data_IF_302371076130
#
_entry.id   IF_302371076130
#
_cell.length_a   1.000
_cell.length_b   1.000
_cell.length_c   1.000
_cell.angle_alpha   90.00
_cell.angle_beta   90.00
_cell.angle_gamma   90.00
#
_symmetry.space_group_name_H-M   'P 1'
#
loop_
_entity.id
_entity.type
_entity.pdbx_description
1 polymer ?
#
# COMPACT_ATOMS: atom_id res chain seq x y z
N UNK A 1 -7.03 -1.29 -14.17
CA UNK A 1 -6.93 -1.88 -12.91
C UNK A 1 -8.25 -1.99 -12.05
N UNK A 2 -8.99 -0.71 -11.51
CA UNK A 2 -10.42 -1.53 -10.85
C UNK A 2 -11.31 -2.17 -11.61
N UNK A 3 -11.54 -2.39 -13.02
CA UNK A 3 -12.29 -3.36 -13.56
C UNK A 3 -11.22 -4.58 -13.29
N UNK A 4 -10.25 -5.43 -12.78
CA UNK A 4 -9.62 -6.20 -12.97
C UNK A 4 -9.69 -6.71 -11.34
N UNK A 5 -10.03 -8.13 -11.29
CA UNK A 5 -10.30 -8.73 -10.57
C UNK A 5 -8.64 -9.16 -9.72
N UNK A 6 -8.04 -9.07 -10.61
CA UNK A 6 -6.68 -9.65 -10.21
C UNK A 6 -6.14 -8.45 -9.44
N UNK A 7 -5.99 -7.37 -9.41
CA UNK A 7 -6.26 -5.70 -7.91
C UNK A 7 -6.38 -6.55 -6.66
N UNK A 8 -8.03 -6.84 -6.83
CA UNK A 8 -8.94 -7.26 -5.49
C UNK A 8 -7.76 -8.80 -5.03
N UNK A 9 -7.72 -9.34 -6.24
CA UNK A 9 -6.57 -10.79 -5.48
C UNK A 9 -5.91 -10.58 -4.83
N UNK A 10 -4.49 -9.52 -5.65
CA UNK A 10 -3.32 -9.01 -5.05
C UNK A 10 -3.19 -8.13 -3.42
N UNK A 11 -4.28 -7.13 -3.55
CA UNK A 11 -4.37 -6.92 -2.39
C UNK A 11 -4.92 -7.80 -1.48
N UNK A 12 -5.83 -9.03 -1.41
CA UNK A 12 -5.63 -9.75 -0.48
C UNK A 12 -4.95 -10.52 -0.31
N UNK A 13 -4.20 -11.03 -1.12
CA UNK A 13 -3.21 -12.08 -1.00
C UNK A 13 -2.06 -11.46 0.11
N UNK A 14 -1.68 -9.40 -0.10
CA UNK A 14 -0.56 -9.18 0.70
C UNK A 14 -1.54 -8.66 1.87
N UNK A 15 -2.61 -8.44 2.26
CA UNK A 15 -3.27 -8.46 3.69
C UNK A 15 -2.97 -9.86 4.17
N UNK A 16 -3.38 -10.82 3.73
CA UNK A 16 -3.24 -12.16 4.04
C UNK A 16 -1.76 -12.78 4.33
N UNK A 17 -0.91 -12.37 3.88
CA UNK A 17 0.37 -13.28 4.00
C UNK A 17 1.52 -12.22 4.19
N UNK A 18 1.04 -10.48 4.78
CA UNK A 18 1.99 -9.87 5.12
C UNK A 18 3.34 -10.34 6.05
N UNK A 19 2.51 -10.72 7.27
CA UNK A 19 3.55 -10.67 8.42
C UNK A 19 4.72 -11.64 8.20
N UNK A 20 5.36 -12.79 6.21
CA UNK A 20 5.33 -13.63 6.13
C UNK A 20 6.52 -12.67 5.02
N UNK A 21 5.63 -12.12 4.18
CA UNK A 21 6.12 -11.67 2.88
C UNK A 21 7.17 -10.79 3.08
N UNK A 22 8.11 -10.20 4.30
CA UNK A 22 8.63 -9.09 4.67
C UNK A 22 8.42 -7.69 3.75
N UNK A 23 7.76 -7.05 3.59
CA UNK A 23 7.11 -6.32 2.60
C UNK A 23 7.48 -4.88 3.14
N UNK A 24 7.44 -3.92 2.48
CA UNK A 24 7.65 -2.26 3.20
C UNK A 24 5.88 -2.39 3.71
N UNK A 25 5.23 -1.38 4.58
CA UNK A 25 4.19 -0.92 4.64
C UNK A 25 3.86 0.18 3.30
N UNK A 26 2.65 -0.01 2.61
CA UNK A 26 1.86 0.47 1.51
C UNK A 26 0.31 0.14 1.59
N UNK A 27 -0.26 0.92 1.10
CA UNK A 27 -1.56 1.03 1.28
C UNK A 27 -2.23 0.76 -0.49
N UNK A 28 -3.41 0.23 -0.87
CA UNK A 28 -3.62 -0.17 -1.99
C UNK A 28 -3.80 0.82 -3.15
N UNK A 29 -3.95 2.41 -2.66
CA UNK A 29 -3.73 3.80 -3.45
C UNK A 29 -2.32 3.50 -4.30
N UNK A 30 -1.48 3.35 -3.22
CA UNK A 30 0.40 3.32 -3.64
C UNK A 30 0.62 1.85 -4.28
N UNK A 31 0.06 1.26 -3.98
CA UNK A 31 0.17 0.10 -4.85
C UNK A 31 -0.61 0.34 -6.40
N UNK A 32 -1.43 0.80 -6.56
CA UNK A 32 -2.30 1.70 -7.92
C UNK A 32 -0.93 2.65 -8.43
N UNK A 33 -0.74 2.90 -7.85
CA UNK A 33 0.47 4.46 -8.41
C UNK A 33 1.55 3.88 -8.53
N UNK A 34 1.61 2.36 -7.90
CA UNK A 34 3.29 1.49 -8.31
C UNK A 34 3.06 1.08 -9.41
N UNK A 35 1.91 0.91 -9.57
CA UNK A 35 1.25 -0.43 -11.10
C UNK A 35 1.19 0.73 -12.36
N UNK A 36 0.85 1.93 -11.98
CA UNK A 36 1.11 3.22 -12.85
C UNK A 36 1.97 3.73 -13.34
N UNK A 37 2.68 4.04 -12.63
CA UNK A 37 4.00 4.85 -12.65
C UNK A 37 5.38 3.79 -12.88
N UNK A 38 5.54 2.48 -12.25
CA UNK A 38 6.70 1.70 -12.52
C UNK A 38 7.91 2.18 -11.21
N UNK A 39 7.26 2.79 -10.55
CA UNK A 39 7.93 3.56 -9.37
C UNK A 39 9.18 2.76 -8.34
N UNK A 40 10.02 2.82 -7.59
CA UNK A 40 10.54 2.19 -6.62
C UNK A 40 9.52 1.21 -5.56
N UNK A 41 8.57 1.46 -5.39
CA UNK A 41 7.68 0.35 -4.40
C UNK A 41 7.01 -0.97 -5.22
N UNK A 42 6.84 -0.66 -6.87
CA UNK A 42 6.56 -1.71 -7.46
C UNK A 42 7.77 -2.66 -7.78
N UNK A 43 9.29 -1.99 -7.32
CA UNK A 43 10.38 -3.17 -7.59
C UNK A 43 10.69 -3.36 -5.87
N UNK A 44 9.89 -3.02 -5.42
CA UNK A 44 10.58 -3.39 -3.77
C UNK A 44 9.60 -4.27 -3.56
N UNK A 45 8.31 -4.89 -3.85
CA UNK A 45 7.13 -5.61 -3.84
C UNK A 45 7.67 -6.89 -5.07
N UNK A 46 7.90 -6.99 -6.08
CA UNK A 46 8.53 -7.40 -7.00
C UNK A 46 9.87 -8.31 -6.31
N UNK A 47 10.83 -7.46 -5.93
CA UNK A 47 12.31 -8.23 -4.81
C UNK A 47 11.82 -8.71 -4.07
N UNK A 48 10.81 -8.36 -2.76
CA UNK A 48 10.25 -9.47 -1.80
C UNK A 48 10.18 -10.42 -2.21
N UNK A 49 9.07 -10.48 -3.15
CA UNK A 49 8.05 -12.00 -3.63
C UNK A 49 9.30 -12.80 -4.36
N UNK A 50 10.49 -12.33 -5.05
CA UNK A 50 11.28 -13.24 -5.73
C UNK A 50 12.03 -13.65 -4.59
N UNK A 51 12.53 -12.90 -4.05
CA UNK A 51 13.71 -13.20 -2.74
C UNK A 51 12.99 -14.97 -1.66
N UNK A 52 11.41 -14.54 -1.80
CA UNK A 52 10.76 -15.62 -1.44
C UNK A 52 10.75 -16.95 -2.32
N UNK A 53 10.78 -17.41 -3.24
CA UNK A 53 10.81 -18.02 -4.44
C UNK A 53 12.29 -18.96 -4.56
N UNK A 54 12.15 -20.42 -4.12
CA UNK A 54 12.98 -21.19 -4.32
C UNK A 54 13.25 -22.11 -5.25
N UNK A 55 14.10 -22.45 -6.07
CA UNK A 55 15.79 -22.34 -5.38
C UNK A 55 15.98 -20.75 -5.51
N UNK A 56 16.43 -20.61 -4.43
CA UNK A 56 17.13 -18.64 -4.80
C UNK A 56 17.79 -18.02 -6.13
N UNK A 57 17.50 -16.74 -6.16
CA UNK A 57 18.68 -16.47 -7.18
C UNK A 57 19.82 -16.17 -7.23
N UNK A 58 20.68 -16.82 -8.13
CA UNK A 58 22.26 -16.84 -8.21
C UNK A 58 22.74 -15.66 -8.25
N UNK A 59 21.65 -14.17 -9.64
CA UNK A 59 22.51 -13.37 -9.20
C UNK A 59 21.70 -12.77 -8.14
N UNK A 60 22.26 -11.37 -7.35
CA UNK A 60 21.46 -10.29 -6.66
C UNK A 60 20.96 -9.69 -7.27
N UNK A 61 19.40 -9.73 -6.22
CA UNK A 61 18.44 -9.03 -6.81
C UNK A 61 18.27 -7.25 -6.46
N UNK A 62 18.81 -6.76 -7.32
CA UNK A 62 19.28 -5.06 -7.38
C UNK A 62 17.60 -4.79 -8.83
N UNK A 63 18.54 -3.19 -8.78
CA UNK A 63 17.41 -2.55 -9.93
C UNK A 63 18.13 -2.91 -11.00
N UNK A 64 19.06 -3.24 -11.45
CA UNK A 64 19.23 -3.77 -12.67
C UNK A 64 18.94 -5.03 -13.24
N UNK A 65 19.09 -6.08 -12.56
CA UNK A 65 18.84 -7.53 -12.26
C UNK A 65 17.17 -7.80 -11.86
N UNK A 66 16.64 -7.27 -11.12
CA UNK A 66 14.93 -8.13 -10.67
C UNK A 66 14.17 -8.94 -11.85
N UNK A 67 14.42 -7.38 -12.55
CA UNK A 67 12.87 -8.01 -14.20
C UNK A 67 13.91 -9.52 -14.90
N UNK A 68 14.94 -9.32 -15.06
CA UNK A 68 15.74 -10.67 -15.73
C UNK A 68 15.23 -11.97 -15.08
N UNK A 69 15.30 -11.49 -13.71
CA UNK A 69 15.05 -12.80 -12.33
C UNK A 69 13.73 -13.05 -12.18
N UNK A 70 12.76 -11.85 -12.16
CA UNK A 70 11.21 -12.32 -12.69
C UNK A 70 11.06 -13.07 -13.92
N UNK A 71 11.50 -12.82 -15.29
CA UNK A 71 11.47 -13.57 -16.29
C UNK A 71 12.05 -14.71 -16.44
N UNK A 72 12.86 -15.11 -15.80
CA UNK A 72 13.38 -16.30 -15.27
C UNK A 72 12.18 -17.34 -14.58
N UNK A 73 11.83 -16.55 -13.60
CA UNK A 73 10.84 -17.38 -12.61
C UNK A 73 9.68 -17.67 -12.95
N UNK A 74 9.08 -17.02 -14.00
CA UNK A 74 8.08 -17.10 -14.44
C UNK A 74 8.36 -17.91 -16.02
N UNK A 75 8.77 -17.65 -16.54
CA UNK A 75 9.29 -18.32 -17.96
C UNK A 75 8.49 -20.00 -18.11
N UNK A 76 8.78 -20.62 -17.19
CA UNK A 76 8.54 -22.17 -17.17
C UNK A 76 6.72 -22.17 -16.77
N UNK A 77 6.64 -21.50 -15.81
CA UNK A 77 5.12 -21.47 -15.35
C UNK A 77 3.84 -20.24 -16.26
N UNK A 78 4.46 -19.41 -17.35
CA UNK A 78 4.01 -18.73 -18.09
C UNK A 78 3.06 -19.44 -18.53
N UNK A 79 3.29 -20.52 -19.27
CA UNK A 79 1.96 -21.29 -20.08
C UNK A 79 1.09 -22.12 -19.64
N UNK A 80 1.77 -22.27 -18.30
CA UNK A 80 0.32 -22.77 -17.60
C UNK A 80 -0.49 -21.46 -16.88
N UNK A 81 0.12 -20.45 -16.70
CA UNK A 81 -0.66 -18.97 -16.59
C UNK A 81 -1.54 -18.37 -18.07
N UNK A 82 -1.40 -18.55 -18.81
CA UNK A 82 -1.38 -17.97 -20.34
C UNK A 82 -2.87 -17.87 -20.43
N UNK A 83 -3.85 -18.80 -19.23
CA UNK A 83 -5.10 -18.40 -19.17
C UNK A 83 -5.49 -17.00 -19.35
N UNK A 84 -4.45 -16.19 -18.59
CA UNK A 84 -4.69 -14.75 -18.39
C UNK A 84 -4.37 -13.56 -19.70
N UNK A 85 -3.77 -14.09 -20.62
CA UNK A 85 -3.98 -13.13 -21.85
C UNK A 85 -2.79 -13.86 -23.08
N UNK A 86 -3.12 -14.40 -23.91
CA UNK A 86 -2.23 -14.70 -24.94
C UNK A 86 -1.46 -13.54 -25.99
N UNK A 87 -2.16 -12.70 -25.41
CA UNK A 87 -1.29 -10.85 -25.56
C UNK A 87 -0.08 -10.68 -24.72
N UNK A 88 0.03 -11.07 -23.87
CA UNK A 88 1.12 -10.98 -23.50
C UNK A 88 2.69 -11.42 -23.94
N UNK A 89 3.82 -11.06 -24.62
CA UNK A 89 4.94 -11.65 -24.91
C UNK A 89 5.66 -11.15 -24.20
N UNK A 90 5.38 -11.82 -22.82
CA UNK A 90 6.69 -12.29 -21.68
C UNK A 90 7.34 -12.88 -22.39
N UNK A 91 8.13 -12.78 -23.26
CA UNK A 91 9.39 -13.81 -24.35
C UNK A 91 10.55 -12.65 -24.35
N UNK A 92 10.63 -11.63 -24.89
CA UNK A 92 11.53 -10.75 -25.41
C UNK A 92 12.22 -9.76 -23.74
N UNK A 93 12.95 -10.29 -23.66
CA UNK A 93 13.77 -9.49 -22.57
C UNK A 93 14.00 -8.16 -23.23
N UNK A 94 13.78 -7.82 -24.66
CA UNK A 94 13.91 -6.12 -25.18
C UNK A 94 12.90 -4.89 -24.39
N UNK A 95 11.96 -5.79 -23.93
CA UNK A 95 11.06 -4.77 -23.46
C UNK A 95 11.15 -4.00 -22.22
N UNK A 96 11.71 -3.34 -21.79
CA UNK A 96 12.24 -3.09 -20.24
C UNK A 96 10.50 -3.06 -19.05
N UNK A 97 10.47 -3.87 -18.14
CA UNK A 97 9.13 -3.68 -17.58
C UNK A 97 8.43 -2.71 -17.64
N UNK A 98 9.10 -1.22 -17.49
CA UNK A 98 8.46 -0.13 -17.49
C UNK A 98 7.89 -0.08 -19.03
N UNK A 99 7.77 0.02 -19.67
CA UNK A 99 7.06 -0.29 -20.95
C UNK A 99 6.14 -1.04 -21.00
N UNK A 100 5.42 -1.64 -20.01
CA UNK A 100 4.27 -2.52 -19.76
C UNK A 100 3.52 -1.83 -19.38
N UNK A 101 1.93 -1.88 -20.34
CA UNK A 101 0.83 -0.88 -19.91
C UNK A 101 0.12 -1.80 -18.16
N UNK A 102 -0.63 -0.68 -17.52
CA UNK A 102 -0.45 -1.30 -15.80
C UNK A 102 -1.07 -2.27 -15.75
N UNK A 103 -2.18 -2.84 -16.84
CA UNK A 103 -3.00 -3.84 -16.69
C UNK A 103 -2.06 -5.06 -17.00
N UNK A 104 -1.02 -5.26 -17.93
CA UNK A 104 -0.03 -6.30 -18.03
C UNK A 104 1.24 -6.41 -16.72
N UNK A 105 1.00 -5.35 -16.08
CA UNK A 105 2.17 -5.49 -15.15
C UNK A 105 1.30 -5.68 -13.98
N UNK A 106 0.09 -5.50 -13.41
CA UNK A 106 -0.71 -6.02 -12.79
C UNK A 106 -1.41 -7.69 -12.92
N UNK A 107 -0.88 -8.29 -14.03
CA UNK A 107 -1.39 -9.79 -14.18
C UNK A 107 0.21 -10.34 -14.26
N UNK A 108 1.11 -9.67 -14.69
CA UNK A 108 2.55 -10.38 -14.08
C UNK A 108 3.08 -10.44 -12.39
N UNK A 109 2.28 -9.29 -11.83
CA UNK A 109 2.18 -8.88 -10.15
C UNK A 109 1.38 -10.10 -9.80
N UNK A 110 0.17 -10.82 -10.42
CA UNK A 110 -0.44 -11.74 -10.12
C UNK A 110 0.23 -12.87 -9.79
N UNK A 111 0.74 -13.51 -11.29
CA UNK A 111 1.20 -14.42 -11.33
C UNK A 111 2.36 -14.23 -10.58
N UNK A 112 3.38 -14.29 -9.82
CA UNK A 112 3.95 -13.98 -9.17
C UNK A 112 3.71 -14.12 -7.65
N UNK A 113 2.43 -13.43 -7.26
CA UNK A 113 1.98 -13.93 -6.11
C UNK A 113 1.21 -15.36 -6.12
N UNK A 114 0.74 -16.16 -7.57
CA UNK A 114 0.53 -17.63 -7.43
C UNK A 114 1.79 -18.19 -7.27
N UNK A 115 3.05 -18.09 -7.92
CA UNK A 115 4.19 -18.76 -7.81
C UNK A 115 4.42 -18.64 -6.17
N UNK A 116 4.33 -17.42 -5.77
CA UNK A 116 4.11 -17.01 -4.14
C UNK A 116 3.66 -18.41 -3.22
N UNK A 117 2.45 -18.43 -3.77
CA UNK A 117 1.25 -19.46 -2.27
C UNK A 117 2.31 -21.03 -2.84
N UNK A 118 2.82 -21.47 -3.97
CA UNK A 118 3.39 -22.71 -3.57
C UNK A 118 4.57 -23.30 -3.21
N UNK A 119 5.39 -21.70 -2.55
CA UNK A 119 6.06 -21.70 -1.82
C UNK A 119 6.20 -22.28 0.06
N UNK A 120 7.17 -22.62 0.31
CA UNK A 120 6.83 -23.52 1.29
C UNK A 120 6.64 -23.07 2.68
N UNK A 121 7.44 -21.69 2.80
CA UNK A 121 6.87 -20.60 3.81
C UNK A 121 5.50 -19.75 3.71
N UNK A 122 5.08 -19.92 2.48
CA UNK A 122 3.08 -19.71 2.37
C UNK A 122 2.55 -20.73 3.22
N UNK A 123 2.93 -22.06 2.40
CA UNK A 123 2.27 -23.14 2.68
C UNK A 123 2.35 -23.53 4.24
N UNK A 124 3.52 -23.31 4.58
CA UNK A 124 3.32 -23.51 6.60
C UNK A 124 2.79 -22.94 7.15
N UNK A 125 2.61 -21.44 6.76
CA UNK A 125 1.58 -20.44 7.43
C UNK A 125 0.07 -20.62 6.96
N UNK A 126 0.29 -21.34 6.00
CA UNK A 126 -1.70 -22.03 6.09
C UNK A 126 -1.70 -23.50 6.95
N UNK A 127 -1.01 -24.08 6.92
CA UNK A 127 -1.04 -25.28 7.06
C UNK A 127 -1.79 -25.39 9.07
N UNK A 128 -1.23 -24.95 10.11
CA UNK A 128 -1.66 -24.91 10.77
C UNK A 128 -3.17 -24.37 11.31
N UNK A 129 -3.08 -23.22 11.00
CA UNK A 129 -5.21 -22.53 10.88
C UNK A 129 -5.68 -23.23 10.06
N UNK A 130 -5.24 -24.31 8.66
CA UNK A 130 -6.16 -24.92 8.19
C UNK A 130 -6.59 -25.72 9.04
N UNK A 131 -5.65 -26.16 9.57
CA UNK A 131 -5.25 -28.04 10.41
C UNK A 131 -6.92 -27.74 11.36
N UNK A 132 -6.68 -26.52 12.19
CA UNK A 132 -7.90 -25.84 13.12
C UNK A 132 -9.25 -25.65 12.52
N UNK A 133 -9.91 -25.53 11.10
CA UNK A 133 -10.80 -24.68 10.73
C UNK A 133 -10.86 -23.55 10.82
N UNK A 134 -9.87 -22.67 10.78
CA UNK A 134 -9.99 -21.19 10.40
C UNK A 134 -9.50 -21.05 9.40
N UNK A 135 -10.24 -21.42 7.93
CA UNK A 135 -10.48 -21.26 6.72
C UNK A 135 -10.59 -19.85 6.48
N UNK A 136 -11.47 -19.31 7.32
CA UNK A 136 -11.66 -17.17 7.55
C UNK A 136 -10.60 -16.69 7.44
N UNK A 137 -9.57 -17.25 7.64
CA UNK A 137 -8.48 -16.33 7.47
C UNK A 137 -8.02 -15.98 6.54
N UNK A 138 -8.03 -17.00 5.99
CA UNK A 138 -7.34 -17.04 4.15
C UNK A 138 -8.60 -16.66 3.27
N UNK A 139 -9.38 -17.33 3.64
CA UNK A 139 -10.86 -17.08 2.21
C UNK A 139 -11.37 -16.12 2.99
N UNK A 140 -11.66 -15.15 2.26
CA UNK A 140 -12.19 -14.03 2.63
C UNK A 140 -14.12 -14.42 2.30
N UNK A 141 -14.35 -14.01 3.27
CA UNK A 141 -16.21 -14.09 2.67
C UNK A 141 -17.16 -12.73 1.82
N UNK A 142 -18.24 -12.96 1.38
CA UNK A 142 -19.14 -12.14 0.78
C UNK A 142 -19.51 -11.47 1.67
N UNK A 143 -20.07 -10.13 1.58
CA UNK A 143 -19.97 -9.04 2.02
C UNK A 143 -21.77 -9.07 1.99
N UNK A 144 -22.66 -9.89 0.64
CA UNK A 144 -23.33 -9.24 0.47
C UNK A 144 -23.88 -10.12 -0.92
N UNK A 145 -24.93 -10.68 -1.58
CA UNK A 145 -25.28 -10.46 -2.95
C UNK A 145 -27.06 -10.24 -3.35
N UNK A 146 -27.05 -10.17 -4.23
CA UNK A 146 -28.58 -10.24 -4.62
C UNK A 146 -29.10 -11.19 -5.45
N UNK A 147 -30.48 -10.95 -6.01
CA UNK A 147 -31.08 -12.09 -6.58
C UNK A 147 -30.47 -12.69 -8.09
N UNK A 148 -29.98 -11.59 -8.77
CA UNK A 148 -29.36 -11.49 -10.21
C UNK A 148 -28.07 -12.35 -9.92
N UNK A 149 -27.63 -12.46 -8.57
CA UNK A 149 -26.22 -13.49 -8.34
C UNK A 149 -25.22 -12.28 -8.68
N UNK A 150 -25.54 -11.10 -8.96
CA UNK A 150 -24.33 -9.95 -8.14
C UNK A 150 -23.87 -10.08 -6.72
N UNK A 151 -22.72 -10.69 -6.76
CA UNK A 151 -21.90 -10.62 -5.17
C UNK A 151 -21.05 -9.41 -4.86
N UNK A 152 -21.05 -8.66 -3.61
CA UNK A 152 -20.13 -7.50 -2.84
C UNK A 152 -19.02 -8.13 -2.04
N UNK A 153 -17.96 -7.37 -2.21
CA UNK A 153 -16.59 -8.47 -1.28
C UNK A 153 -16.29 -6.61 -0.59
N UNK A 154 -15.89 -6.54 0.26
CA UNK A 154 -15.36 -5.65 1.27
C UNK A 154 -14.07 -5.78 2.09
N UNK A 155 -13.15 -5.38 1.77
CA UNK A 155 -11.99 -4.94 2.19
C UNK A 155 -11.73 -4.05 2.95
N UNK A 156 -11.52 -4.52 4.46
CA UNK A 156 -10.99 -3.86 5.77
C UNK A 156 -9.94 -4.06 6.71
N UNK A 157 -8.88 -3.19 5.59
CA UNK A 157 -7.14 -3.65 6.22
C UNK A 157 -7.27 -1.82 6.85
N UNK A 158 -6.75 -1.70 8.00
CA UNK A 158 -6.08 -0.43 8.46
C UNK A 158 -4.53 -0.12 7.62
N UNK A 159 -4.13 -1.07 7.08
CA UNK A 159 -2.67 -0.76 6.56
C UNK A 159 -3.26 -0.65 5.06
N UNK A 160 -3.88 -1.58 4.08
CA UNK A 160 -4.08 -1.50 2.74
C UNK A 160 -5.53 -0.17 2.88
N UNK A 161 -5.89 0.05 3.40
CA UNK A 161 -7.50 1.04 3.10
C UNK A 161 -8.55 -0.04 3.02
N UNK A 162 -9.41 0.69 2.70
CA UNK A 162 -11.31 -0.11 2.93
C UNK A 162 -11.55 -0.06 1.32
N UNK A 163 -12.22 -1.05 0.99
CA UNK A 163 -12.50 -1.00 -0.47
C UNK A 163 -13.70 -2.21 -0.58
N UNK A 164 -14.83 -1.70 -1.33
CA UNK A 164 -15.57 -2.39 -1.65
C UNK A 164 -15.88 -2.44 -3.32
N UNK A 165 -15.57 -4.05 -3.57
CA UNK A 165 -15.73 -4.36 -4.78
C UNK A 165 -17.14 -5.32 -5.47
N UNK A 166 -17.70 -5.42 -6.68
CA UNK A 166 -18.48 -6.22 -7.05
C UNK A 166 -18.36 -6.48 -7.72
N UNK A 167 -18.90 -7.86 -8.22
CA UNK A 167 -18.32 -9.03 -9.01
C UNK A 167 -20.21 -9.16 -9.54
N UNK A 168 -20.70 -8.43 -11.09
CA UNK A 168 -21.77 -8.68 -12.04
C UNK A 168 -21.75 -10.46 -12.53
N UNK A 169 -22.15 -11.80 -12.42
CA UNK A 169 -22.23 -12.86 -13.44
C UNK A 169 -22.25 -12.37 -14.47
N UNK A 170 -21.14 -12.82 -15.57
CA UNK A 170 -21.46 -12.86 -17.08
C UNK A 170 -22.21 -13.98 -17.28
N UNK A 171 -23.30 -14.16 -18.21
CA UNK A 171 -23.80 -15.04 -18.75
C UNK A 171 -23.32 -15.91 -19.35
N UNK A 172 -23.01 -17.32 -18.42
CA UNK A 172 -21.81 -18.13 -19.06
C UNK A 172 -21.80 -19.11 -20.59
N UNK A 173 -20.97 -19.56 -20.65
CA UNK A 173 -20.91 -20.55 -21.90
C UNK A 173 -20.89 -21.61 -20.67
N UNK A 174 -20.99 -22.83 -21.45
CA UNK A 174 -20.61 -24.06 -20.52
C UNK A 174 -20.25 -24.51 -19.08
N UNK A 175 -21.00 -24.26 -17.88
CA UNK A 175 -20.56 -24.71 -17.28
C UNK A 175 -19.84 -26.42 -16.79
N UNK A 176 -18.53 -26.72 -16.63
CA UNK A 176 -18.11 -27.96 -16.64
C UNK A 176 -18.17 -28.34 -14.98
N UNK A 177 -19.96 -28.74 -14.63
CA UNK A 177 -19.70 -29.57 -13.49
C UNK A 177 -18.58 -30.50 -12.91
N UNK A 178 -17.98 -30.66 -12.23
CA UNK A 178 -17.40 -32.13 -11.27
C UNK A 178 -16.45 -30.95 -9.82
N UNK A 179 -15.81 -32.24 -9.27
CA UNK A 179 -14.98 -31.84 -7.45
C UNK A 179 -13.96 -31.48 -7.94
N UNK A 180 -13.27 -31.41 -9.44
CA UNK A 180 -11.85 -30.84 -9.81
C UNK A 180 -12.04 -29.54 -10.99
N UNK A 181 -13.46 -29.25 -11.16
CA UNK A 181 -13.86 -27.78 -12.17
C UNK A 181 -13.15 -26.52 -11.27
N UNK A 182 -12.44 -25.89 -12.09
CA UNK A 182 -11.37 -24.62 -11.87
C UNK A 182 -13.02 -23.67 -11.44
N UNK A 183 -12.49 -22.60 -10.55
CA UNK A 183 -13.45 -21.86 -10.17
C UNK A 183 -13.85 -20.91 -11.41
N UNK A 184 -15.33 -20.91 -11.57
CA UNK A 184 -15.93 -20.08 -12.39
C UNK A 184 -15.32 -19.03 -12.86
N UNK A 185 -14.71 -17.94 -14.26
CA UNK A 185 -14.21 -17.25 -14.61
C UNK A 185 -14.79 -16.25 -13.70
N UNK A 186 -13.92 -15.34 -13.17
CA UNK A 186 -14.82 -13.80 -12.64
C UNK A 186 -15.96 -13.47 -13.56
N UNK A 187 -16.65 -13.14 -13.13
CA UNK A 187 -17.61 -12.09 -13.81
C UNK A 187 -16.93 -10.51 -14.66
N UNK A 188 -17.71 -9.85 -14.64
CA UNK A 188 -17.49 -8.48 -14.37
C UNK A 188 -17.58 -7.54 -13.06
N UNK A 189 -15.80 -7.69 -12.74
CA UNK A 189 -15.47 -7.32 -11.51
C UNK A 189 -15.18 -6.00 -11.97
N UNK A 190 -15.60 -4.73 -10.29
CA UNK A 190 -15.30 -4.01 -10.16
C UNK A 190 -14.64 -3.06 -8.62
N UNK A 191 -14.55 -1.98 -8.72
CA UNK A 191 -14.32 -1.70 -7.03
C UNK A 191 -15.26 -0.16 -7.72
N UNK A 192 -16.17 -0.90 -6.53
CA UNK A 192 -17.21 0.51 -6.35
C UNK A 192 -16.69 1.19 -5.67
N UNK A 193 -16.20 1.32 -4.61
CA UNK A 193 -15.52 2.57 -3.44
C UNK A 193 -14.23 2.15 -3.16
N UNK A 194 -13.48 3.42 -3.09
CA UNK A 194 -12.19 3.10 -2.07
C UNK A 194 -11.92 4.59 -1.61
N UNK A 195 -12.70 5.62 -1.55
CA UNK A 195 -12.51 6.78 -0.57
C UNK A 195 -13.68 7.16 -0.13
N UNK A 196 -14.35 7.78 1.16
CA UNK A 196 -14.99 8.03 1.56
C UNK A 196 -16.23 8.48 1.16
N UNK A 197 -16.22 9.51 -0.06
CA UNK A 197 -17.11 10.08 -1.04
C UNK A 197 -17.72 8.78 -1.83
N UNK A 198 -16.88 8.14 -2.35
CA UNK A 198 -17.46 6.73 -3.05
C UNK A 198 -18.25 5.77 -2.49
N UNK A 199 -18.23 5.90 -1.19
CA UNK A 199 -18.59 4.61 0.10
C UNK A 199 -20.11 5.17 0.53
N UNK A 200 -19.95 6.73 0.69
CA UNK A 200 -21.22 7.08 0.49
C UNK A 200 -22.54 7.28 -0.56
N UNK A 201 -21.68 7.74 -1.43
CA UNK A 201 -22.49 7.13 -2.36
C UNK A 201 -23.48 5.87 -2.89
N UNK A 202 -21.97 4.80 -2.77
CA UNK A 202 -22.81 3.58 -3.37
C UNK A 202 -23.59 2.86 -1.95
N UNK A 203 -23.61 3.26 -0.83
CA UNK A 203 -24.38 3.15 0.39
C UNK A 203 -25.65 3.78 -0.08
N UNK A 204 -25.17 5.06 -0.33
CA UNK A 204 -27.16 5.64 -1.17
C UNK A 204 -27.67 4.86 -1.83
N UNK A 205 -26.98 4.48 -2.60
CA UNK A 205 -27.00 3.30 -4.10
C UNK A 205 -28.20 2.15 -3.77
N UNK A 206 -27.42 1.46 -2.59
CA UNK A 206 -27.74 0.29 -2.03
C UNK A 206 -28.90 0.58 -1.34
N UNK A 207 -29.15 1.47 -0.63
CA UNK A 207 -30.14 1.91 0.26
C UNK A 207 -31.55 2.03 -0.36
N UNK A 208 -31.75 2.18 -2.01
CA UNK A 208 -32.73 2.58 -2.72
C UNK A 208 -32.81 1.33 -3.44
N UNK A 209 -32.59 0.26 -3.21
CA UNK A 209 -32.35 -0.88 -4.19
C UNK A 209 -33.77 -1.25 -3.96
N UNK A 210 -33.96 -2.63 -4.94
CA UNK A 210 -35.41 -3.33 -4.58
C UNK A 210 -35.19 -4.37 -3.55
N UNK A 211 -33.83 -4.81 -3.69
CA UNK A 211 -33.20 -6.13 -3.71
C UNK A 211 -33.17 -5.90 -1.78
N UNK A 212 -33.63 -6.48 -0.93
CA UNK A 212 -33.68 -6.44 0.48
C UNK A 212 -32.10 -6.88 0.86
N UNK A 213 -31.09 -7.39 0.55
CA UNK A 213 -30.33 -7.91 0.81
C UNK A 213 -29.02 -6.30 0.70
N UNK A 214 -28.96 -6.25 -0.50
CA UNK A 214 -28.36 -4.57 -1.17
C UNK A 214 -28.58 -3.80 -0.18
N UNK A 215 -30.05 -3.31 0.50
CA UNK A 215 -30.38 -2.56 0.81
C UNK A 215 -29.92 -3.00 2.82
N UNK A 216 -29.48 -4.19 3.17
CA UNK A 216 -28.96 -4.42 3.83
C UNK A 216 -27.31 -4.29 3.83
N UNK A 217 -26.93 -4.27 3.03
CA UNK A 217 -25.57 -4.39 2.79
C UNK A 217 -25.58 -2.46 2.83
N UNK A 218 -26.17 -1.80 2.49
CA UNK A 218 -26.31 -0.22 2.52
C UNK A 218 -26.24 -0.38 3.88
N UNK A 219 -27.01 -0.40 4.80
CA UNK A 219 -27.57 -0.20 6.06
C UNK A 219 -26.46 -0.17 6.91
N UNK A 220 -25.36 -1.37 6.82
CA UNK A 220 -23.83 -1.96 7.34
C UNK A 220 -23.62 -1.37 6.72
N UNK A 221 -22.79 -0.67 5.70
CA UNK A 221 -21.71 0.26 5.23
C UNK A 221 -21.89 2.07 5.96
N UNK A 222 -23.38 1.91 5.97
CA UNK A 222 -23.55 3.29 6.96
C UNK A 222 -23.23 3.52 8.35
N UNK A 223 -23.72 2.43 9.38
CA UNK A 223 -23.77 2.08 10.40
C UNK A 223 -21.96 1.38 10.98
N UNK A 224 -21.73 0.40 10.04
CA UNK A 224 -20.33 0.10 10.40
C UNK A 224 -18.89 0.49 9.67
N UNK A 225 -19.19 1.16 8.71
CA UNK A 225 -18.12 1.50 7.82
C UNK A 225 -17.83 2.67 7.56
N UNK A 226 -18.45 3.52 7.53
CA UNK A 226 -18.34 4.94 6.92
C UNK A 226 -17.79 5.93 8.16
N UNK A 227 -18.33 5.30 9.46
CA UNK A 227 -17.96 6.32 10.72
C UNK A 227 -16.29 6.20 10.77
N UNK A 228 -15.77 4.80 10.66
CA UNK A 228 -14.30 4.28 11.32
C UNK A 228 -13.79 5.17 9.28
N UNK A 229 -14.32 4.85 8.39
CA UNK A 229 -14.04 6.03 7.60
C UNK A 229 -13.15 7.44 7.59
N UNK A 230 -14.63 7.97 8.19
CA UNK A 230 -14.41 9.34 8.24
C UNK A 230 -13.19 9.85 9.92
N UNK A 231 -12.96 9.20 10.29
CA UNK A 231 -12.60 9.14 11.90
C UNK A 231 -11.00 8.71 10.78
N UNK A 232 -10.66 7.60 10.01
CA UNK A 232 -9.18 7.48 9.57
C UNK A 232 -9.07 8.85 8.24
N UNK A 233 -9.79 9.70 7.75
CA UNK A 233 -9.76 11.03 7.16
C UNK A 233 -9.30 11.73 7.69
N UNK A 234 -10.37 12.31 8.86
CA UNK A 234 -9.58 13.04 9.86
C UNK A 234 -8.54 12.59 10.05
N UNK A 235 -8.43 11.61 10.39
CA UNK A 235 -6.80 11.55 11.40
C UNK A 235 -5.38 11.90 10.41
N UNK A 236 -5.87 11.18 8.93
CA UNK A 236 -4.64 11.38 7.73
C UNK A 236 -4.93 13.44 7.52
N UNK A 237 -5.89 13.97 7.56
CA UNK A 237 -5.80 15.58 7.35
C UNK A 237 -5.30 15.92 8.60
N UNK A 238 -5.01 15.72 9.73
CA UNK A 238 -4.64 15.98 11.11
C UNK A 238 -3.42 15.93 10.83
N UNK A 239 -3.00 14.47 10.63
CA UNK A 239 -1.47 14.41 10.87
C UNK A 239 -0.64 15.12 9.58
N UNK A 240 -1.15 14.94 8.47
CA UNK A 240 -0.88 16.22 7.03
C UNK A 240 -0.29 17.80 7.92
N UNK A 241 -1.55 18.59 8.20
CA UNK A 241 -1.57 19.56 9.24
C UNK A 241 -0.32 19.78 10.13
N UNK A 242 -0.13 18.53 10.57
CA UNK A 242 1.02 18.50 11.91
C UNK A 242 2.48 18.36 11.08
N UNK A 243 2.56 17.67 9.92
CA UNK A 243 3.72 17.71 9.44
C UNK A 243 3.90 18.92 8.65
N UNK A 244 2.84 19.75 8.25
CA UNK A 244 3.11 21.01 7.55
C UNK A 244 3.92 21.97 8.79
N UNK A 245 2.83 22.08 9.75
CA UNK A 245 3.71 22.75 11.03
C UNK A 245 4.52 22.65 11.13
N UNK A 246 4.93 21.35 11.58
CA UNK A 246 6.62 21.25 11.68
C UNK A 246 7.34 21.22 10.66
N UNK A 247 7.24 21.20 9.56
CA UNK A 247 7.99 21.60 8.45
C UNK A 247 8.50 23.20 8.01
N UNK A 248 7.02 23.69 8.25
CA UNK A 248 7.53 25.72 9.05
C UNK A 248 8.14 26.00 9.40
N UNK A 249 8.13 25.99 10.97
CA UNK A 249 8.68 25.73 12.27
C UNK A 249 10.43 25.54 12.04
N UNK A 250 10.66 24.16 11.34
CA UNK A 250 12.21 23.80 10.42
C UNK A 250 12.76 24.79 9.64
N UNK A 251 12.12 25.54 8.48
CA UNK A 251 12.06 26.53 7.91
C UNK A 251 12.66 27.66 8.84
N UNK A 252 11.60 28.31 9.75
CA UNK A 252 11.97 29.92 10.48
C UNK A 252 13.03 29.33 11.12
N UNK A 253 13.06 28.12 11.39
CA UNK A 253 14.43 27.99 12.08
C UNK A 253 15.61 28.05 11.54
N UNK A 254 15.98 27.30 10.45
CA UNK A 254 16.73 27.54 9.30
C UNK A 254 17.21 28.56 8.85
N UNK A 255 16.40 29.39 8.53
CA UNK A 255 16.07 31.09 7.61
C UNK A 255 16.78 32.06 9.31
N UNK A 256 16.31 31.86 10.91
CA UNK A 256 16.67 32.39 11.66
C UNK A 256 17.88 32.09 11.87
N UNK A 257 18.93 31.04 11.87
CA UNK A 257 20.17 30.15 11.99
C UNK A 257 21.17 30.96 10.81
N UNK A 258 20.74 31.38 9.65
CA UNK A 258 21.15 31.77 8.51
C UNK A 258 21.21 33.49 8.77
N UNK A 259 20.64 34.05 9.66
CA UNK A 259 19.99 35.90 9.69
C UNK A 259 20.72 36.21 11.48
N UNK A 260 20.94 35.09 12.06
CA UNK A 260 21.30 35.22 13.56
C UNK A 260 22.48 34.79 13.49
N UNK A 261 24.06 35.35 13.09
CA UNK A 261 24.80 35.06 13.53
C UNK A 261 24.87 35.64 15.14
N UNK A 262 24.87 34.41 15.77
CA UNK A 262 24.87 34.99 17.75
C UNK A 262 24.91 36.62 18.10
N UNK A 263 24.30 36.81 18.54
CA UNK A 263 24.40 38.37 19.02
C UNK A 263 25.22 38.36 20.37
N UNK A 264 26.11 38.84 20.05
CA UNK A 264 27.20 38.55 21.10
C UNK A 264 26.97 40.19 22.01
N UNK A 265 26.33 39.62 23.13
CA UNK A 265 25.93 40.81 23.72
C UNK A 265 27.52 41.07 24.15
N UNK A 266 27.72 42.56 23.47
CA UNK A 266 28.78 43.24 23.84
C UNK A 266 28.50 43.56 24.93
N UNK A 267 29.77 42.74 26.08
CA UNK A 267 30.30 43.08 26.93
C UNK A 267 31.05 44.33 27.41
N UNK A 268 30.25 45.18 27.82
CA UNK A 268 30.56 46.61 28.60
C UNK A 268 32.21 46.21 29.00
N UNK A 269 32.55 46.93 28.10
CA UNK A 269 33.94 46.87 28.63
C UNK A 269 34.29 47.34 30.33
N UNK A 270 35.04 46.30 31.02
CA UNK A 270 35.62 46.18 32.35
C UNK A 270 36.73 47.74 32.48
N UNK A 271 36.62 48.64 32.88
CA UNK A 271 36.97 49.78 32.98
C UNK A 271 37.90 49.73 34.36
N UNK A 272 39.67 49.61 34.35
CA UNK A 272 39.96 49.60 35.60
C UNK A 272 40.61 50.03 36.11
N UNK A 273 39.46 51.20 35.94
CA UNK A 273 40.51 52.58 36.42
C UNK A 273 39.47 53.00 37.79
N UNK A 274 40.75 52.82 39.22
CA UNK A 274 40.03 52.83 40.32
C UNK A 274 40.56 54.51 40.61
N UNK A 275 39.91 55.71 40.46
CA UNK A 275 40.62 57.36 40.62
C UNK A 275 40.86 57.39 42.43
N UNK A 276 40.07 56.25 43.05
CA UNK A 276 40.83 56.47 44.32
C UNK A 276 41.75 56.10 44.92
N UNK A 277 42.14 55.09 44.53
CA UNK A 277 43.56 54.43 44.37
C UNK A 277 44.51 55.21 43.35
N UNK A 278 43.96 56.02 42.57
CA UNK A 278 45.35 56.49 41.49
C UNK A 278 45.52 58.10 42.22
N UNK A 279 44.62 58.35 42.77
CA UNK A 279 44.88 59.61 43.99
C UNK A 279 45.45 59.29 44.96
N UNK A 280 45.26 58.31 45.67
CA UNK A 280 46.42 57.76 47.14
C UNK A 280 47.69 57.37 46.79
N UNK A 281 47.95 56.69 45.46
CA UNK A 281 49.25 56.99 44.90
C UNK A 281 50.09 57.93 44.74
N UNK A 282 48.96 58.77 44.17
CA UNK A 282 49.83 60.65 43.52
C UNK A 282 49.87 61.22 44.99
N UNK A 283 49.39 61.07 46.10
CA UNK A 283 49.40 61.94 47.30
C UNK A 283 50.49 61.20 47.87
N UNK A 284 50.17 59.78 47.92
CA UNK A 284 51.83 59.35 48.53
C UNK A 284 53.09 59.47 47.91
N UNK A 285 53.37 59.89 46.71
CA UNK A 285 54.41 60.59 45.82
C UNK A 285 54.96 61.75 45.86
N UNK A 286 53.96 62.44 46.48
CA UNK A 286 53.73 63.72 46.71
C UNK A 286 54.36 64.21 48.05
N UNK A 287 55.02 63.07 49.08
CA UNK A 287 54.97 63.37 50.65
C UNK A 287 56.62 63.17 50.31
N UNK A 288 57.18 63.15 49.39
CA UNK A 288 58.98 62.63 49.00
C UNK A 288 59.84 63.51 48.65
#
# INVERSE_FOLDING_TARGET
LRRMWELASIINFFNTFRPILKLVEFSAEELETALLTCNDLLMDIHTALLKGIHPPSRVPLNRDSWVTVLYKKLKDRWSKISYLSDSVNFRSEAETYSGFDPSTRLIILRALCEVRLDQDDVRAHMEEPVKKGYLSLFRKERAGSNLLGTTYWCENNPISGYRLYRDIPTPKGKEFKGRTASPPPPGQWETLASNFDEFQSVADTLLSSKFKQEIGLGKRLKQDILPVLEAVEKKKVRDLKRKQRQAKLLVTTLEHNLDSGRAKRDRKPVNYTFPEYDRSINEAIKST
#
